data_IF_910582882795
#
_entry.id   IF_910582882795
#
_cell.length_a   1.000
_cell.length_b   1.000
_cell.length_c   1.000
_cell.angle_alpha   90.00
_cell.angle_beta   90.00
_cell.angle_gamma   90.00
#
_symmetry.space_group_name_H-M   'P 1'
#
loop_
_entity.id
_entity.type
_entity.pdbx_description
1 polymer ?
#
# COMPACT_ATOMS: atom_id res chain seq x y z
N UNK A 1 10.24 -22.57 4.36
CA UNK A 1 10.96 -21.58 3.74
C UNK A 1 10.59 -20.74 2.69
N UNK A 2 10.32 -19.46 2.98
CA UNK A 2 9.54 -18.59 1.71
C UNK A 2 10.80 -18.64 0.75
N UNK A 3 9.97 -18.68 -0.63
CA UNK A 3 10.78 -18.70 -1.73
C UNK A 3 11.24 -17.34 -2.25
N UNK A 4 12.29 -17.30 -2.69
CA UNK A 4 12.70 -15.84 -3.41
C UNK A 4 11.70 -15.34 -4.24
N UNK A 5 11.04 -16.36 -5.04
CA UNK A 5 10.05 -15.62 -6.13
C UNK A 5 8.84 -15.25 -4.77
N UNK A 6 8.12 -15.88 -4.25
CA UNK A 6 7.51 -15.46 -3.44
C UNK A 6 7.46 -13.91 -2.52
N UNK A 7 8.84 -13.91 -1.92
CA UNK A 7 9.33 -12.85 -1.42
C UNK A 7 8.81 -11.52 -2.27
N UNK A 8 9.49 -11.66 -3.69
CA UNK A 8 9.75 -10.72 -4.90
C UNK A 8 7.98 -10.03 -5.15
N UNK A 9 7.12 -11.18 -5.29
CA UNK A 9 6.02 -10.90 -5.66
C UNK A 9 4.75 -9.54 -4.12
N UNK A 10 5.50 -10.76 -3.27
CA UNK A 10 4.75 -10.33 -2.18
C UNK A 10 5.18 -8.37 -2.16
N UNK A 11 6.34 -8.17 -2.71
CA UNK A 11 6.50 -6.51 -2.34
C UNK A 11 5.27 -5.44 -2.54
N UNK A 12 4.72 -6.06 -3.56
CA UNK A 12 3.65 -4.98 -4.08
C UNK A 12 2.88 -5.03 -3.02
N UNK A 13 2.46 -6.21 -2.22
CA UNK A 13 1.41 -6.00 -0.96
C UNK A 13 1.66 -5.50 0.13
N UNK A 14 3.38 -5.12 0.31
CA UNK A 14 4.03 -5.14 1.52
C UNK A 14 4.05 -2.95 1.12
N UNK A 15 4.08 -2.81 0.28
CA UNK A 15 3.92 -1.79 -0.40
C UNK A 15 2.15 -0.63 -0.08
N UNK A 16 1.49 -1.75 -0.70
CA UNK A 16 0.17 -1.27 -0.57
C UNK A 16 -0.40 -1.21 0.88
N UNK A 17 0.24 -2.03 1.74
CA UNK A 17 -0.29 -1.97 3.30
C UNK A 17 0.05 -0.49 3.77
N UNK A 18 1.47 -0.33 3.63
CA UNK A 18 2.53 1.09 3.91
C UNK A 18 1.65 2.29 3.48
N UNK A 19 1.16 2.09 2.14
CA UNK A 19 0.33 3.50 1.45
C UNK A 19 -0.82 3.63 2.26
N UNK A 20 -1.40 2.53 2.56
CA UNK A 20 -2.74 2.49 3.25
C UNK A 20 -2.92 3.17 4.39
N UNK A 21 -1.49 2.85 5.13
CA UNK A 21 -1.52 3.36 6.62
C UNK A 21 -1.10 4.66 6.31
N UNK A 22 -0.04 5.10 5.43
CA UNK A 22 0.00 6.96 5.63
C UNK A 22 -1.16 7.36 4.77
N UNK A 23 -1.64 7.26 4.16
CA UNK A 23 -3.08 7.51 4.10
C UNK A 23 -4.32 7.74 5.35
N UNK A 24 -4.34 6.48 6.11
CA UNK A 24 -5.11 7.11 7.25
C UNK A 24 -4.08 7.96 8.25
N UNK A 25 -2.92 7.96 8.38
CA UNK A 25 -2.38 8.97 9.47
C UNK A 25 -2.34 10.14 8.54
N UNK A 26 -2.20 10.48 7.28
CA UNK A 26 -2.62 11.95 6.92
C UNK A 26 -3.97 11.88 6.80
N UNK A 27 -5.34 11.16 6.87
CA UNK A 27 -6.58 11.53 7.71
C UNK A 27 -6.50 11.97 8.81
N UNK A 28 -5.86 11.62 9.90
CA UNK A 28 -5.64 11.79 10.99
C UNK A 28 -5.30 12.97 11.02
N UNK A 29 -4.05 13.60 10.95
CA UNK A 29 -3.43 14.73 10.98
C UNK A 29 -4.28 15.95 10.34
N UNK A 30 -4.82 15.37 9.57
CA UNK A 30 -5.82 16.79 8.62
C UNK A 30 -7.21 17.12 9.29
N UNK A 31 -7.72 15.76 10.06
CA UNK A 31 -8.83 16.04 11.34
C UNK A 31 -8.36 16.68 12.36
N UNK A 32 -7.26 16.76 13.01
CA UNK A 32 -6.42 17.31 14.17
C UNK A 32 -6.20 18.87 13.65
N UNK A 33 -5.50 18.84 12.62
CA UNK A 33 -5.18 20.06 12.10
C UNK A 33 -6.72 21.27 11.73
N UNK A 34 -7.95 20.40 11.51
CA UNK A 34 -8.72 21.04 11.36
C UNK A 34 -9.88 21.29 12.70
N UNK A 35 -9.52 20.59 13.76
CA UNK A 35 -9.85 20.32 15.02
C UNK A 35 -9.01 21.83 15.68
N UNK A 36 -7.70 22.24 15.33
CA UNK A 36 -6.96 23.55 16.13
C UNK A 36 -7.44 24.37 15.54
N UNK A 37 -7.97 24.51 14.15
CA UNK A 37 -8.18 25.88 13.54
C UNK A 37 -9.43 26.29 14.04
N UNK A 38 -10.47 25.05 14.60
CA UNK A 38 -11.31 25.25 15.27
C UNK A 38 -12.02 26.22 16.60
N UNK A 39 -10.71 26.26 17.08
CA UNK A 39 -10.72 26.68 18.16
C UNK A 39 -10.69 28.91 18.20
N UNK A 40 -11.53 28.97 19.03
CA UNK A 40 -11.94 30.48 18.72
C UNK A 40 -10.85 31.44 19.23
N UNK A 41 -9.60 31.56 17.97
CA UNK A 41 -8.71 32.58 18.56
C UNK A 41 -9.19 34.05 18.79
N UNK A 42 -10.17 34.21 18.45
CA UNK A 42 -10.77 35.52 18.56
C UNK A 42 -11.36 35.92 19.98
N UNK A 43 -11.04 35.24 21.29
CA UNK A 43 -11.90 35.26 22.65
C UNK A 43 -10.80 35.00 23.91
N UNK A 44 -9.25 34.88 22.75
CA UNK A 44 -7.97 35.19 24.25
C UNK A 44 -6.97 36.03 24.19
N UNK A 45 -7.65 36.96 25.22
CA UNK A 45 -6.63 38.45 25.59
C UNK A 45 -5.91 38.08 26.26
N UNK A 46 -5.09 36.87 26.21
CA UNK A 46 -4.20 37.29 27.12
C UNK A 46 -3.28 38.23 26.74
N UNK A 47 -2.95 39.01 27.52
CA UNK A 47 -1.50 39.72 27.48
C UNK A 47 -0.20 38.94 27.47
N UNK A 48 0.59 38.70 26.45
CA UNK A 48 1.85 38.19 27.02
C UNK A 48 1.66 37.08 26.51
N UNK A 49 2.51 36.75 25.26
CA UNK A 49 3.25 35.52 24.46
C UNK A 49 2.32 35.21 23.11
N UNK A 50 3.08 35.84 22.06
CA UNK A 50 2.81 35.55 20.93
C UNK A 50 4.13 34.46 20.51
N UNK A 51 3.42 32.89 20.90
CA UNK A 51 4.53 31.88 19.70
C UNK A 51 3.62 30.97 19.71
N UNK A 52 3.21 30.46 21.00
CA UNK A 52 2.66 28.69 20.76
C UNK A 52 1.99 27.87 20.14
N UNK A 53 0.81 28.69 19.58
CA UNK A 53 -0.19 27.88 19.19
C UNK A 53 -0.06 27.83 17.83
N UNK A 54 0.10 29.50 16.88
CA UNK A 54 0.56 29.09 15.71
C UNK A 54 2.12 28.67 15.43
N UNK A 55 2.94 27.99 15.94
CA UNK A 55 3.73 27.42 15.71
C UNK A 55 3.17 25.96 15.75
N UNK A 56 2.48 25.48 16.77
CA UNK A 56 1.93 24.05 15.93
C UNK A 56 1.01 23.89 15.21
N UNK A 57 0.03 24.91 14.35
CA UNK A 57 -0.82 24.55 13.31
C UNK A 57 0.28 24.90 12.42
N UNK A 58 1.32 25.85 12.36
CA UNK A 58 2.69 25.64 11.12
C UNK A 58 3.05 24.22 11.06
N UNK A 59 3.49 24.00 11.95
CA UNK A 59 4.31 22.08 12.40
C UNK A 59 2.98 21.25 11.39
N UNK A 60 2.16 21.49 12.48
CA UNK A 60 1.30 20.05 11.54
C UNK A 60 0.97 20.29 9.93
N UNK A 61 1.07 21.60 9.49
CA UNK A 61 0.93 21.74 8.02
C UNK A 61 2.10 21.25 7.82
N UNK A 62 3.19 21.49 7.96
CA UNK A 62 4.37 20.97 7.28
C UNK A 62 4.55 19.42 7.47
N UNK A 63 3.78 19.17 8.57
CA UNK A 63 4.19 17.44 8.40
C UNK A 63 3.03 17.09 7.45
N UNK A 64 2.11 17.52 7.45
CA UNK A 64 0.87 16.96 6.21
C UNK A 64 1.41 16.69 5.07
N UNK A 65 2.15 18.39 4.34
CA UNK A 65 2.73 18.54 3.29
C UNK A 65 3.78 17.51 3.31
N UNK A 66 4.82 17.13 4.02
CA UNK A 66 5.56 15.74 3.83
C UNK A 66 5.36 14.16 3.78
N UNK A 67 3.78 14.35 4.49
CA UNK A 67 3.63 12.94 4.53
C UNK A 67 2.91 12.81 3.28
N UNK A 68 2.33 13.58 2.91
CA UNK A 68 1.37 14.05 1.15
C UNK A 68 2.41 13.45 0.12
N UNK A 69 3.78 14.09 -0.35
CA UNK A 69 5.26 13.65 -0.94
C UNK A 69 5.69 12.47 -0.47
N UNK A 70 5.48 11.90 0.64
CA UNK A 70 6.39 10.51 0.96
C UNK A 70 4.97 9.63 0.17
N UNK A 71 3.60 10.27 0.30
CA UNK A 71 2.19 8.74 -0.18
C UNK A 71 2.85 9.02 -1.84
N UNK A 72 3.24 9.86 -2.71
CA UNK A 72 2.89 10.40 -3.91
C UNK A 72 4.24 9.42 -4.16
N UNK A 73 5.45 9.45 -3.75
CA UNK A 73 6.64 8.41 -4.13
C UNK A 73 6.46 7.35 -3.53
N UNK A 74 5.65 6.90 -3.19
CA UNK A 74 4.86 5.38 -3.06
C UNK A 74 4.54 4.88 -3.85
N UNK A 75 3.15 5.55 -4.18
CA UNK A 75 2.19 5.26 -5.32
C UNK A 75 2.79 5.23 -6.45
N UNK A 76 3.96 6.26 -6.71
CA UNK A 76 4.75 5.55 -8.08
C UNK A 76 5.80 4.85 -8.02
N UNK A 77 6.80 4.23 -7.00
CA UNK A 77 7.22 3.11 -6.81
C UNK A 77 6.03 2.23 -6.75
N UNK A 78 4.58 1.91 -6.00
CA UNK A 78 3.98 0.94 -6.40
C UNK A 78 3.25 0.85 -7.81
N UNK A 79 2.84 1.48 -8.75
CA UNK A 79 2.56 2.02 -9.83
C UNK A 79 3.67 1.25 -10.41
N UNK A 80 5.14 1.47 -10.74
CA UNK A 80 5.93 0.52 -10.98
C UNK A 80 6.55 -1.24 -10.92
N UNK A 81 6.32 -1.21 -9.17
CA UNK A 81 6.84 -1.81 -9.08
C UNK A 81 5.12 -3.27 -9.93
N UNK A 82 4.08 -3.10 -9.51
CA UNK A 82 2.84 -3.42 -10.15
C UNK A 82 3.24 -3.98 -11.58
N UNK A 83 3.77 -2.90 -12.77
CA UNK A 83 4.15 -3.12 -13.66
C UNK A 83 5.20 -4.36 -13.72
N UNK A 84 6.13 -4.37 -13.09
CA UNK A 84 7.72 -5.04 -13.40
C UNK A 84 7.20 -6.53 -12.93
N UNK A 85 6.30 -6.92 -11.54
CA UNK A 85 5.78 -8.12 -11.06
C UNK A 85 4.21 -8.37 -12.20
N UNK A 86 3.85 -7.62 -12.86
CA UNK A 86 2.53 -8.11 -13.96
C UNK A 86 3.94 -8.78 -15.19
N UNK A 87 4.93 -8.02 -15.54
CA UNK A 87 5.60 -8.59 -16.72
C UNK A 87 6.30 -10.07 -16.27
N UNK A 88 6.93 -9.94 -14.93
CA UNK A 88 7.85 -11.40 -14.18
C UNK A 88 6.81 -12.61 -14.42
N UNK A 89 5.20 -12.00 -14.30
CA UNK A 89 4.05 -12.88 -14.24
C UNK A 89 3.85 -13.45 -16.22
N UNK A 90 3.46 -12.19 -16.59
CA UNK A 90 3.39 -12.66 -18.04
C UNK A 90 4.65 -13.75 -18.99
N UNK A 91 5.78 -13.88 -18.17
CA UNK A 91 6.88 -14.84 -18.57
C UNK A 91 6.56 -16.62 -18.50
N UNK A 92 5.62 -16.80 -17.53
CA UNK A 92 5.35 -18.07 -16.77
C UNK A 92 4.43 -18.66 -18.58
N UNK A 93 4.94 -19.49 -18.94
CA UNK A 93 3.82 -20.18 -19.64
C UNK A 93 3.23 -20.81 -19.40
N UNK A 94 2.46 -21.21 -18.19
CA UNK A 94 1.24 -21.57 -18.00
C UNK A 94 0.22 -20.46 -17.25
N UNK A 95 -0.72 -20.64 -18.35
CA UNK A 95 -2.08 -19.30 -18.11
C UNK A 95 -2.78 -19.61 -16.85
N UNK A 96 -3.24 -20.65 -16.46
CA UNK A 96 -3.64 -20.78 -14.77
C UNK A 96 -2.95 -20.47 -13.91
N UNK A 97 -1.87 -20.67 -14.15
CA UNK A 97 -0.39 -19.97 -13.07
C UNK A 97 -0.49 -18.62 -13.58
N UNK A 98 -0.26 -17.87 -14.16
CA UNK A 98 -0.23 -16.55 -14.42
C UNK A 98 -1.57 -16.06 -13.95
N UNK A 99 -2.92 -16.65 -14.53
CA UNK A 99 -4.31 -16.00 -13.65
C UNK A 99 -4.44 -15.65 -12.34
N UNK A 100 -3.64 -16.99 -11.08
CA UNK A 100 -3.84 -17.47 -9.94
C UNK A 100 -2.68 -16.15 -9.45
N UNK A 101 -1.58 -15.94 -10.07
CA UNK A 101 -0.25 -14.97 -9.74
C UNK A 101 -0.72 -13.63 -9.79
N UNK A 102 -1.46 -13.33 -10.63
CA UNK A 102 -2.50 -11.65 -11.26
C UNK A 102 -3.72 -11.94 -9.56
N UNK A 103 -4.44 -12.56 -9.92
CA UNK A 103 -4.84 -12.57 -8.75
C UNK A 103 -4.62 -12.49 -6.92
N UNK A 104 -3.38 -13.09 -6.97
CA UNK A 104 -2.90 -13.02 -5.58
C UNK A 104 -2.25 -11.64 -5.38
N UNK A 105 -1.17 -11.74 -6.37
CA UNK A 105 -0.34 -10.72 -6.12
C UNK A 105 -0.44 -9.25 -6.55
N UNK A 106 -1.21 -9.07 -7.46
CA UNK A 106 -1.85 -8.10 -8.34
C UNK A 106 -3.17 -7.37 -8.28
N UNK A 107 -3.94 -7.97 -7.79
CA UNK A 107 -5.59 -7.71 -7.35
C UNK A 107 -5.65 -8.41 -5.74
N UNK A 108 -4.45 -8.69 -4.63
CA UNK A 108 -4.75 -9.23 -3.86
C UNK A 108 -5.75 -9.41 -3.51
N UNK A 109 -6.16 -10.56 -4.00
CA UNK A 109 -7.68 -11.53 -3.57
C UNK A 109 -6.96 -12.49 -2.74
N UNK A 110 -8.33 -13.16 -1.67
CA UNK A 110 -8.25 -13.79 -0.85
C UNK A 110 -8.08 -14.82 -1.76
N UNK A 111 -7.83 -16.45 -0.66
CA UNK A 111 -7.52 -17.69 -1.57
C UNK A 111 -8.95 -18.40 -1.84
N UNK A 112 -10.09 -18.00 -1.22
CA UNK A 112 -11.21 -18.70 -0.82
C UNK A 112 -11.94 -17.75 -2.79
N UNK A 113 -11.75 -16.42 -2.43
CA UNK A 113 -12.44 -15.50 -3.72
C UNK A 113 -11.42 -16.30 -5.37
N UNK A 114 -10.46 -16.75 -5.01
CA UNK A 114 -9.68 -16.88 -6.25
C UNK A 114 -10.30 -18.38 -6.45
N UNK A 115 -10.67 -19.46 -5.32
CA UNK A 115 -11.16 -20.60 -5.38
C UNK A 115 -12.62 -20.47 -6.44
N UNK A 116 -12.86 -19.42 -6.09
CA UNK A 116 -14.39 -19.32 -6.71
C UNK A 116 -14.05 -18.65 -8.05
N UNK A 117 -12.95 -17.59 -8.39
CA UNK A 117 -13.41 -17.13 -9.78
C UNK A 117 -12.34 -18.25 -10.58
N UNK A 118 -11.55 -19.24 -10.31
CA UNK A 118 -11.02 -19.67 -11.03
C UNK A 118 -12.16 -21.32 -11.14
N UNK A 119 -12.76 -21.67 -10.20
CA UNK A 119 -13.88 -22.78 -10.12
C UNK A 119 -13.33 -23.94 -9.83
N UNK A 120 -12.49 -23.81 -8.46
CA UNK A 120 -11.30 -24.60 -8.17
C UNK A 120 -11.48 -24.97 -6.72
N UNK A 121 -10.82 -25.96 -6.33
CA UNK A 121 -10.49 -26.23 -4.61
C UNK A 121 -10.01 -25.87 -3.97
N UNK A 122 -9.25 -25.34 -3.11
CA UNK A 122 -8.29 -24.70 -1.93
C UNK A 122 -7.12 -25.46 -2.42
N UNK A 123 -7.50 -26.84 -2.17
CA UNK A 123 -6.18 -27.82 -2.61
C UNK A 123 -5.57 -27.52 -3.66
N UNK A 124 -6.58 -27.42 -4.56
CA UNK A 124 -5.93 -27.20 -6.54
C UNK A 124 -4.96 -25.96 -5.96
N UNK A 125 -5.56 -25.18 -5.45
CA UNK A 125 -5.23 -24.02 -5.85
C UNK A 125 -3.83 -23.62 -5.21
N UNK A 126 -3.53 -23.78 -3.93
CA UNK A 126 -2.11 -24.20 -3.07
C UNK A 126 -1.22 -25.21 -4.29
N UNK A 127 -1.36 -26.63 -4.80
CA UNK A 127 -1.14 -26.97 -5.70
C UNK A 127 -0.79 -26.30 -6.96
N UNK A 128 -1.11 -25.67 -7.51
CA UNK A 128 -1.32 -24.64 -8.54
C UNK A 128 -0.12 -23.21 -8.45
N UNK A 129 -0.54 -22.98 -7.43
CA UNK A 129 0.53 -21.61 -6.38
C UNK A 129 1.84 -22.15 -6.15
N UNK A 130 1.96 -23.55 -5.63
CA UNK A 130 3.11 -23.73 -5.62
C UNK A 130 3.86 -24.43 -6.50
N UNK A 131 3.61 -24.31 -8.17
CA UNK A 131 4.39 -24.60 -8.91
C UNK A 131 4.68 -23.35 -10.12
N UNK A 132 3.70 -22.62 -9.71
CA UNK A 132 3.95 -21.23 -10.55
C UNK A 132 4.95 -20.78 -9.54
N UNK A 133 4.81 -19.96 -8.69
CA UNK A 133 6.49 -19.79 -7.91
C UNK A 133 7.52 -20.62 -8.30
N UNK A 134 7.44 -21.76 -8.94
CA UNK A 134 8.74 -22.58 -9.39
C UNK A 134 9.09 -21.98 -10.73
N UNK A 135 8.33 -21.61 -11.53
CA UNK A 135 8.51 -20.99 -12.84
C UNK A 135 8.14 -20.03 -12.94
N UNK A 136 8.10 -18.76 -11.94
CA UNK A 136 8.80 -17.58 -11.50
C UNK A 136 10.15 -17.56 -12.23
N UNK A 137 10.82 -16.42 -12.97
CA UNK A 137 11.69 -15.96 -13.12
C UNK A 137 12.00 -14.48 -12.72
N UNK A 138 12.87 -14.23 -11.79
CA UNK A 138 12.95 -12.94 -10.96
C UNK A 138 14.03 -12.01 -11.48
N UNK A 139 13.33 -11.01 -12.09
CA UNK A 139 14.08 -9.94 -13.25
C UNK A 139 15.68 -9.78 -12.09
N UNK A 140 16.73 -9.48 -12.75
CA UNK A 140 18.18 -9.65 -11.84
C UNK A 140 18.44 -7.99 -11.80
#
# INVERSE_FOLDING_TARGET
>A
MMTKAKQYLKQAYRLNELINSNLQELQDLKQLSLSISAIDYSKERVQGGSSSSDAKFVDLISKIVELEEVIDKDVDRFVSLKIQIRDTINAVENLDEQVLLRYRYINFLTWEQICEKMNVSLRTIHRIHSTALKNVKIPN
#
